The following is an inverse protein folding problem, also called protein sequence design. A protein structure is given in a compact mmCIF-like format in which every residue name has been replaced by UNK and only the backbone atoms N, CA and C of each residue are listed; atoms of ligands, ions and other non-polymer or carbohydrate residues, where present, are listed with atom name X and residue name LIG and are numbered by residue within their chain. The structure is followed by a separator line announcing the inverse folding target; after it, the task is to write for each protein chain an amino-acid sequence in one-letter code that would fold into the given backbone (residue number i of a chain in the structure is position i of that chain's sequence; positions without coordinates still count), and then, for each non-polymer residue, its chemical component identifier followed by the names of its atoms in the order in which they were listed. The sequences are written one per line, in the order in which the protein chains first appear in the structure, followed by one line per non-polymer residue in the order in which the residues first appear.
data_IF_393368685470
#
_entry.id   IF_393368685470
#
_cell.length_a   1.000
_cell.length_b   1.000
_cell.length_c   1.000
_cell.angle_alpha   90.00
_cell.angle_beta   90.00
_cell.angle_gamma   90.00
#
_symmetry.space_group_name_H-M   'P 1'
#
loop_
_entity.id
_entity.type
_entity.pdbx_description
1 polymer ?
#
# COMPACT_ATOMS: atom_id res chain seq x y z
N UNK A 1 20.76 -15.47 -28.66
CA UNK A 1 21.73 -15.40 -28.69
C UNK A 1 22.27 -14.32 -27.40
N UNK A 2 23.45 -15.14 -27.13
CA UNK A 2 24.31 -14.22 -25.77
C UNK A 2 24.57 -12.96 -25.81
N UNK A 3 23.88 -12.50 -24.41
CA UNK A 3 24.26 -10.88 -24.53
C UNK A 3 25.45 -10.12 -24.31
N UNK A 4 25.95 -9.55 -25.63
CA UNK A 4 27.38 -8.91 -25.52
C UNK A 4 27.47 -7.23 -25.64
N UNK A 5 27.86 -6.64 -24.39
CA UNK A 5 27.24 -5.18 -24.24
C UNK A 5 28.99 -4.39 -25.03
N UNK A 6 28.82 -3.11 -25.44
CA UNK A 6 30.71 -2.66 -25.06
C UNK A 6 30.51 -2.03 -23.99
N UNK A 7 31.34 -1.37 -23.49
CA UNK A 7 31.77 -0.75 -22.52
C UNK A 7 30.91 0.67 -22.32
N UNK A 8 30.36 1.21 -23.37
CA UNK A 8 29.19 2.64 -23.36
C UNK A 8 28.27 1.83 -22.96
N UNK A 9 27.69 0.87 -23.95
CA UNK A 9 26.29 0.22 -23.31
C UNK A 9 26.29 -0.48 -22.08
N UNK A 10 27.10 -0.76 -21.68
CA UNK A 10 27.23 -1.30 -20.04
C UNK A 10 27.16 0.12 -19.55
N UNK A 11 27.82 1.34 -19.22
CA UNK A 11 27.46 2.68 -18.18
C UNK A 11 26.23 3.10 -18.88
N UNK A 12 25.33 3.41 -20.03
CA UNK A 12 24.26 3.40 -20.95
C UNK A 12 23.40 2.10 -19.93
N UNK A 13 23.62 1.65 -19.99
CA UNK A 13 22.16 0.46 -19.58
C UNK A 13 22.43 0.45 -17.38
N UNK A 14 23.26 0.75 -17.38
CA UNK A 14 23.26 1.18 -15.62
C UNK A 14 22.92 2.01 -15.01
N UNK A 15 22.28 3.14 -16.06
CA UNK A 15 21.88 4.39 -15.31
C UNK A 15 19.99 3.89 -15.77
N UNK A 16 19.57 2.64 -16.40
CA UNK A 16 18.57 2.44 -16.26
C UNK A 16 17.34 2.20 -15.17
N UNK A 17 18.59 0.97 -14.40
CA UNK A 17 18.04 0.78 -13.41
C UNK A 17 17.23 1.34 -12.00
N UNK A 18 16.33 1.00 -11.42
CA UNK A 18 15.51 1.91 -9.86
C UNK A 18 16.70 1.81 -9.19
N UNK A 19 16.61 2.48 -8.47
CA UNK A 19 17.29 2.42 -6.83
C UNK A 19 17.23 1.43 -6.34
N UNK A 20 16.49 0.71 -5.88
CA UNK A 20 15.61 -0.12 -5.23
C UNK A 20 16.72 -1.60 -5.98
N UNK A 21 16.38 -2.07 -7.05
CA UNK A 21 16.87 -3.30 -8.21
C UNK A 21 18.67 -3.14 -7.69
N UNK A 22 19.21 -1.62 -7.55
CA UNK A 22 20.28 -1.46 -8.01
C UNK A 22 20.63 -1.80 -6.03
N UNK A 23 19.87 -1.35 -5.24
CA UNK A 23 20.60 -1.65 -3.78
C UNK A 23 20.36 -3.18 -3.17
N UNK A 24 19.60 -3.98 -4.09
CA UNK A 24 19.37 -5.25 -4.08
C UNK A 24 20.38 -6.59 -4.63
N UNK A 25 20.63 -6.02 -5.85
CA UNK A 25 21.52 -6.56 -6.38
C UNK A 25 22.87 -6.20 -6.01
N UNK A 26 23.40 -4.58 -5.59
CA UNK A 26 24.27 -4.78 -4.76
C UNK A 26 24.61 -5.51 -3.32
N UNK A 27 24.28 -5.95 -2.78
CA UNK A 27 23.37 -6.28 -1.30
C UNK A 27 23.86 -7.54 -1.38
N UNK A 28 23.38 -8.56 -2.93
CA UNK A 28 23.78 -9.36 -2.99
C UNK A 28 24.44 -10.10 -3.68
N UNK A 29 25.95 -8.74 -3.98
CA UNK A 29 27.17 -9.00 -4.55
C UNK A 29 26.79 -9.25 -6.20
N UNK A 30 26.03 -8.87 -6.85
CA UNK A 30 25.55 -9.07 -7.83
C UNK A 30 26.77 -8.22 -8.76
N UNK A 31 27.52 -8.93 -9.75
CA UNK A 31 28.60 -7.99 -10.71
C UNK A 31 27.76 -6.91 -11.56
N UNK A 32 28.64 -5.87 -11.62
CA UNK A 32 28.03 -4.61 -12.12
C UNK A 32 27.74 -5.28 -14.26
N UNK A 33 28.83 -5.79 -14.82
CA UNK A 33 28.32 -6.56 -15.58
C UNK A 33 27.16 -7.02 -16.15
N UNK A 34 27.02 -7.69 -15.35
CA UNK A 34 25.82 -8.69 -15.21
C UNK A 34 24.63 -7.68 -15.06
N UNK A 35 24.70 -6.76 -14.17
CA UNK A 35 23.82 -5.96 -13.73
C UNK A 35 22.94 -5.24 -15.04
N UNK A 36 24.14 -4.78 -15.46
CA UNK A 36 24.08 -4.16 -16.91
C UNK A 36 23.66 -4.93 -17.96
N UNK A 37 23.61 -5.63 -17.96
CA UNK A 37 22.75 -6.77 -19.15
C UNK A 37 21.78 -7.03 -18.90
N UNK A 38 21.22 -6.82 -17.39
CA UNK A 38 19.88 -7.30 -17.14
C UNK A 38 19.17 -5.93 -17.09
N UNK A 39 19.60 -4.88 -17.14
CA UNK A 39 18.78 -3.38 -17.34
C UNK A 39 18.87 -3.01 -18.79
N UNK A 40 19.92 -3.35 -19.39
CA UNK A 40 19.89 -3.44 -20.74
C UNK A 40 18.42 -4.20 -21.39
N UNK A 41 18.08 -5.17 -21.29
CA UNK A 41 17.23 -6.05 -21.29
C UNK A 41 16.04 -5.26 -21.15
N UNK A 42 15.98 -4.38 -20.37
CA UNK A 42 14.65 -3.95 -19.87
C UNK A 42 14.28 -4.24 -18.63
N UNK A 43 15.09 -5.12 -17.83
CA UNK A 43 14.45 -5.64 -16.01
C UNK A 43 15.20 -4.63 -15.31
N UNK A 44 14.57 -3.40 -15.25
CA UNK A 44 14.93 -2.85 -14.74
C UNK A 44 14.17 -1.98 -13.24
N UNK A 45 13.33 -2.62 -12.76
CA UNK A 45 12.73 -2.87 -11.76
C UNK A 45 13.04 -3.90 -10.87
N UNK A 46 12.12 -3.50 -9.58
CA UNK A 46 12.59 -5.18 -8.96
C UNK A 46 11.10 -6.23 -9.49
N UNK A 47 10.38 -5.30 -9.39
CA UNK A 47 8.71 -6.85 -9.65
C UNK A 47 9.18 -6.74 -11.08
N UNK A 48 9.71 -6.10 -11.96
CA UNK A 48 10.34 -6.82 -13.24
C UNK A 48 11.35 -8.59 -13.32
N UNK A 49 11.90 -8.16 -12.49
CA UNK A 49 13.25 -8.61 -12.04
C UNK A 49 12.46 -10.35 -10.76
N UNK A 50 11.19 -9.88 -10.41
CA UNK A 50 10.91 -10.43 -9.60
C UNK A 50 9.78 -11.70 -10.31
N UNK A 51 9.45 -10.91 -11.82
CA UNK A 51 8.44 -11.90 -12.57
C UNK A 51 9.21 -12.21 -14.16
N UNK A 52 10.36 -12.11 -14.19
CA UNK A 52 10.81 -12.40 -15.42
C UNK A 52 11.27 -14.19 -15.44
N UNK A 53 11.54 -14.84 -14.47
CA UNK A 53 11.00 -16.26 -14.47
C UNK A 53 10.19 -17.07 -13.31
N UNK A 54 9.60 -18.06 -13.46
CA UNK A 54 8.34 -18.49 -12.96
C UNK A 54 9.08 -19.34 -11.45
N UNK A 55 10.46 -19.75 -11.52
CA UNK A 55 11.23 -20.46 -10.38
C UNK A 55 12.55 -20.40 -10.76
N UNK A 56 13.29 -21.06 -9.83
CA UNK A 56 14.92 -20.71 -9.46
C UNK A 56 15.52 -21.81 -11.11
N UNK A 57 14.61 -23.27 -11.61
CA UNK A 57 15.04 -23.53 -12.91
C UNK A 57 14.93 -22.97 -13.97
N UNK A 58 13.80 -22.05 -13.81
CA UNK A 58 13.98 -21.58 -14.88
C UNK A 58 14.62 -20.39 -14.75
N UNK A 59 15.24 -19.41 -14.04
CA UNK A 59 16.03 -18.57 -13.86
C UNK A 59 17.17 -19.18 -14.36
N UNK A 60 18.24 -20.35 -13.56
CA UNK A 60 19.05 -20.99 -14.00
C UNK A 60 19.80 -20.89 -15.41
N UNK A 61 18.32 -21.53 -16.22
CA UNK A 61 17.85 -21.89 -17.65
C UNK A 61 18.07 -20.55 -18.32
N UNK A 62 17.78 -19.23 -17.72
CA UNK A 62 17.87 -17.85 -18.47
C UNK A 62 19.27 -17.38 -18.39
N UNK A 63 19.58 -17.76 -17.11
CA UNK A 63 21.00 -17.19 -17.20
C UNK A 63 22.18 -17.78 -17.80
N UNK A 64 21.85 -19.25 -18.33
CA UNK A 64 22.95 -19.99 -18.73
C UNK A 64 22.65 -19.72 -20.57
N UNK A 65 21.46 -19.77 -20.93
CA UNK A 65 21.24 -19.54 -21.82
C UNK A 65 21.33 -18.22 -22.85
N UNK A 66 21.11 -17.22 -22.21
CA UNK A 66 20.95 -15.81 -22.60
C UNK A 66 22.07 -14.96 -21.62
N UNK A 67 22.50 -15.59 -20.69
CA UNK A 67 23.59 -14.15 -19.85
C UNK A 67 25.50 -15.24 -19.88
N UNK A 68 25.33 -16.60 -20.80
CA UNK A 68 26.22 -17.25 -20.36
C UNK A 68 27.11 -17.19 -19.15
N UNK A 69 25.70 -17.36 -18.14
CA UNK A 69 26.62 -17.74 -16.45
C UNK A 69 25.64 -19.38 -16.18
N UNK A 70 26.62 -20.25 -16.73
CA UNK A 70 26.62 -21.56 -15.81
C UNK A 70 26.88 -21.91 -14.99
N UNK A 71 25.99 -22.17 -13.92
CA UNK A 71 26.66 -22.44 -12.59
C UNK A 71 27.48 -24.03 -12.36
N UNK A 72 27.32 -24.99 -13.92
CA UNK A 72 28.00 -26.00 -14.17
C UNK A 72 29.32 -25.75 -14.47
N UNK A 73 29.80 -24.87 -14.70
CA UNK A 73 31.11 -24.77 -15.64
C UNK A 73 31.82 -24.26 -14.40
N UNK A 74 32.24 -23.63 -13.53
CA UNK A 74 32.72 -23.47 -12.48
C UNK A 74 32.74 -23.02 -11.15
N UNK A 75 33.59 -22.82 -10.16
CA UNK A 75 33.11 -22.67 -9.03
C UNK A 75 32.61 -21.24 -8.94
N UNK A 76 33.62 -20.41 -9.77
CA UNK A 76 33.24 -19.08 -9.84
C UNK A 76 31.91 -18.27 -10.21
N UNK A 77 31.18 -18.98 -11.34
CA UNK A 77 29.87 -18.99 -12.20
C UNK A 77 28.80 -19.37 -11.33
N UNK A 78 29.38 -20.60 -10.10
CA UNK A 78 28.12 -20.78 -9.55
C UNK A 78 27.98 -20.33 -8.25
N UNK A 79 29.06 -19.08 -7.64
CA UNK A 79 28.86 -18.53 -6.39
C UNK A 79 27.69 -17.16 -7.17
N UNK A 80 28.28 -16.52 -8.75
CA UNK A 80 27.65 -15.44 -9.22
C UNK A 80 25.89 -15.76 -9.24
N UNK A 81 25.57 -17.10 -9.92
CA UNK A 81 24.23 -17.63 -9.66
C UNK A 81 23.90 -17.52 -8.54
N UNK A 82 24.55 -18.10 -7.78
CA UNK A 82 23.79 -18.10 -6.09
C UNK A 82 23.44 -16.56 -5.86
N UNK A 83 24.16 -15.66 -5.97
CA UNK A 83 24.05 -14.17 -5.89
C UNK A 83 22.73 -13.64 -6.70
N UNK A 84 22.78 -13.95 -8.09
CA UNK A 84 21.25 -13.93 -8.65
C UNK A 84 20.21 -14.40 -7.74
N UNK A 85 20.26 -15.57 -7.72
CA UNK A 85 19.34 -16.21 -7.21
C UNK A 85 18.95 -16.28 -5.80
N UNK A 86 19.09 -15.46 -4.82
CA UNK A 86 19.15 -15.43 -3.27
C UNK A 86 18.41 -13.04 -4.16
N UNK A 87 18.68 -12.72 -4.75
CA UNK A 87 18.09 -11.59 -5.00
C UNK A 87 17.18 -11.64 -5.91
N UNK A 88 16.62 -12.94 -6.24
CA UNK A 88 15.60 -13.23 -7.23
C UNK A 88 14.27 -13.33 -5.74
N UNK A 89 14.56 -14.25 -5.05
CA UNK A 89 14.41 -14.48 -3.79
C UNK A 89 13.59 -13.31 -3.42
N UNK A 90 14.71 -12.61 -3.04
CA UNK A 90 13.87 -11.41 -2.07
C UNK A 90 13.51 -10.52 -3.19
N UNK A 91 13.65 -10.79 -3.97
CA UNK A 91 13.15 -9.34 -5.33
C UNK A 91 11.16 -10.08 -4.84
N UNK A 92 10.65 -11.53 -5.25
CA UNK A 92 9.66 -12.41 -5.07
C UNK A 92 8.71 -11.88 -3.83
N UNK A 93 9.70 -12.02 -2.60
CA UNK A 93 8.96 -11.63 -1.61
C UNK A 93 8.47 -10.62 -1.18
N UNK A 94 9.23 -9.85 -1.70
CA UNK A 94 8.99 -8.23 -1.51
C UNK A 94 8.02 -7.87 -2.22
N UNK A 95 7.87 -8.33 -3.73
CA UNK A 95 6.96 -8.28 -4.59
C UNK A 95 5.26 -9.16 -3.84
N UNK A 96 5.70 -9.84 -3.53
CA UNK A 96 4.40 -10.11 -2.77
C UNK A 96 3.81 -9.55 -1.58
N UNK A 97 4.94 -9.10 -0.78
CA UNK A 97 4.17 -8.06 0.19
C UNK A 97 4.06 -6.70 -0.03
N UNK A 98 4.61 -6.08 -1.44
CA UNK A 98 4.06 -5.05 -1.88
C UNK A 98 2.44 -5.50 -2.43
N UNK A 99 2.16 -5.75 -2.65
CA UNK A 99 0.80 -6.80 -3.42
C UNK A 99 -0.02 -7.16 -2.42
N UNK A 100 0.50 -7.89 -1.40
CA UNK A 100 -0.71 -8.01 -0.04
C UNK A 100 -0.72 -6.73 0.83
N UNK A 101 0.11 -5.29 0.98
CA UNK A 101 -0.09 -4.35 1.35
C UNK A 101 -0.93 -3.47 0.33
N UNK A 102 -0.73 -3.78 -0.94
CA UNK A 102 -1.45 -2.70 -2.08
C UNK A 102 -3.04 -3.22 -1.54
N UNK A 103 -3.27 -4.71 -1.31
CA UNK A 103 -4.45 -5.17 -1.57
C UNK A 103 -5.51 -4.98 -0.13
N UNK A 104 -4.63 -4.47 1.16
CA UNK A 104 -4.89 -4.13 2.42
C UNK A 104 -5.44 -2.63 2.49
N UNK A 105 -4.45 -2.02 1.60
CA UNK A 105 -4.80 -0.59 1.51
C UNK A 105 -5.92 0.06 0.56
N UNK A 106 -5.81 -1.10 -0.65
CA UNK A 106 -7.34 -0.65 -1.92
C UNK A 106 -8.58 -1.38 -0.30
N UNK A 107 -8.52 -2.13 0.14
CA UNK A 107 -9.87 -2.61 1.12
C UNK A 107 -9.78 -1.61 2.38
N UNK A 108 -8.78 -0.83 2.61
CA UNK A 108 -8.54 0.15 3.46
C UNK A 108 -9.20 1.54 2.96
N UNK A 109 -9.04 1.70 1.54
CA UNK A 109 -9.41 2.87 0.41
C UNK A 109 -10.91 3.20 0.41
N UNK A 110 -11.31 1.64 0.18
CA UNK A 110 -12.77 1.90 0.18
C UNK A 110 -13.54 1.90 0.88
N UNK A 111 -13.01 2.45 2.21
CA UNK A 111 -13.54 3.04 3.04
C UNK A 111 -12.67 4.87 3.27
N UNK A 112 -13.82 5.61 2.33
CA UNK A 112 -13.38 7.06 2.25
C UNK A 112 -14.12 7.49 2.98
N UNK A 113 -13.74 8.01 4.02
CA UNK A 113 -14.07 8.97 5.08
C UNK A 113 -15.41 9.97 5.12
N UNK A 114 -16.34 9.82 5.40
CA UNK A 114 -17.32 10.98 5.08
C UNK A 114 -17.09 11.86 5.54
N UNK A 115 -16.72 13.26 4.89
CA UNK A 115 -16.83 14.13 5.25
C UNK A 115 -18.35 14.84 5.82
N UNK A 116 -17.41 15.54 7.16
CA UNK A 116 -18.69 15.80 8.13
C UNK A 116 -19.63 16.67 7.52
N UNK A 117 -19.38 17.59 6.49
CA UNK A 117 -20.42 18.17 5.64
C UNK A 117 -21.19 16.97 5.10
N UNK A 118 -20.97 15.83 4.78
CA UNK A 118 -21.68 15.10 4.05
C UNK A 118 -22.65 14.19 4.80
N UNK A 119 -22.13 14.10 6.10
CA UNK A 119 -22.57 13.41 7.02
C UNK A 119 -23.95 13.97 8.02
N UNK A 120 -23.92 15.66 7.78
CA UNK A 120 -24.98 16.52 8.57
C UNK A 120 -26.07 16.77 7.10
N UNK A 121 -25.14 16.67 5.97
CA UNK A 121 -26.57 16.90 5.41
C UNK A 121 -27.43 15.73 4.95
N UNK A 122 -26.74 14.70 5.10
CA UNK A 122 -27.89 13.25 5.27
C UNK A 122 -29.30 13.46 6.33
N UNK A 123 -28.58 13.58 7.44
CA UNK A 123 -29.18 14.29 8.49
C UNK A 123 -30.05 14.78 8.74
N UNK A 124 -29.85 15.92 8.10
CA UNK A 124 -30.81 17.47 7.70
C UNK A 124 -31.44 16.93 6.30
N UNK A 125 -31.66 16.24 5.25
CA UNK A 125 -32.55 15.56 4.67
C UNK A 125 -33.46 14.45 4.99
N UNK A 126 -32.71 14.20 5.90
CA UNK A 126 -33.58 13.07 6.67
C UNK A 126 -34.67 13.56 7.65
N UNK A 127 -34.28 14.07 8.40
CA UNK A 127 -35.04 15.04 9.50
C UNK A 127 -35.94 15.96 8.90
N UNK A 128 -36.08 16.86 7.43
CA UNK A 128 -36.55 17.74 6.44
C UNK A 128 -37.46 16.83 5.98
N UNK A 129 -37.92 14.96 6.06
CA UNK A 129 -38.52 14.05 5.32
C UNK A 129 -39.12 13.47 5.59
N UNK A 130 -38.75 13.10 7.66
CA UNK A 130 -39.32 12.11 8.32
C UNK A 130 -40.06 13.15 9.48
N UNK A 131 -38.64 12.59 10.12
CA UNK A 131 -38.96 13.36 12.10
C UNK A 131 -37.48 13.89 12.62
N UNK A 132 -37.75 15.02 13.29
CA UNK A 132 -35.85 14.97 13.79
C UNK A 132 -35.77 14.02 14.53
N UNK A 133 -34.27 13.78 14.77
CA UNK A 133 -33.42 12.77 15.29
C UNK A 133 -32.45 13.05 16.47
N UNK A 134 -32.74 12.63 17.71
CA UNK A 134 -32.32 13.06 19.19
C UNK A 134 -30.57 11.82 18.55
N UNK A 135 -29.97 12.81 19.22
CA UNK A 135 -28.22 11.85 19.11
C UNK A 135 -27.98 10.43 20.00
N UNK A 136 -28.88 10.10 20.94
CA UNK A 136 -29.04 8.96 20.92
C UNK A 136 -29.51 7.60 19.56
N UNK A 137 -30.26 8.31 18.60
CA UNK A 137 -31.22 7.56 17.63
C UNK A 137 -30.84 7.70 16.07
N UNK A 138 -29.45 9.00 16.41
CA UNK A 138 -28.71 9.17 15.18
C UNK A 138 -27.72 8.48 14.97
N UNK A 139 -27.57 7.50 13.88
CA UNK A 139 -26.43 6.36 13.53
C UNK A 139 -24.90 7.15 13.80
N UNK A 140 -24.30 6.51 14.44
CA UNK A 140 -22.66 6.95 14.03
C UNK A 140 -22.03 7.21 12.99
N UNK A 141 -21.34 8.32 13.05
CA UNK A 141 -20.43 8.62 11.72
C UNK A 141 -19.76 7.37 10.82
N UNK A 142 -19.10 6.66 11.75
CA UNK A 142 -18.16 5.45 11.15
C UNK A 142 -19.22 3.81 10.79
N UNK A 143 -20.64 3.84 11.06
CA UNK A 143 -21.44 3.28 10.88
C UNK A 143 -22.17 3.77 9.19
N UNK A 144 -22.29 4.98 9.54
CA UNK A 144 -22.59 5.88 8.19
C UNK A 144 -21.89 5.70 6.52
N UNK A 145 -20.78 5.83 7.45
CA UNK A 145 -19.68 5.43 6.06
C UNK A 145 -19.73 4.22 5.85
N UNK A 146 -19.64 3.30 6.46
CA UNK A 146 -19.37 1.90 6.31
C UNK A 146 -20.61 1.20 5.38
N UNK A 147 -21.85 2.14 5.31
CA UNK A 147 -22.87 1.64 4.89
C UNK A 147 -23.03 2.87 3.45
N UNK A 148 -22.77 3.62 3.34
CA UNK A 148 -22.24 4.28 2.04
C UNK A 148 -21.18 3.05 1.29
N UNK A 149 -20.19 2.89 2.01
CA UNK A 149 -19.17 1.84 1.06
C UNK A 149 -19.94 0.44 0.59
N UNK A 150 -20.82 0.12 1.51
CA UNK A 150 -21.75 -1.23 1.26
C UNK A 150 -22.65 -0.87 -0.17
N UNK A 151 -23.18 0.34 -0.47
CA UNK A 151 -23.86 0.84 -0.99
C UNK A 151 -23.05 1.09 -2.36
N UNK A 152 -21.87 1.92 -2.13
CA UNK A 152 -21.13 1.63 -3.72
C UNK A 152 -21.05 0.61 -4.05
N UNK A 153 -19.87 -0.32 -3.14
CA UNK A 153 -19.58 -1.59 -3.61
C UNK A 153 -20.54 -3.18 -3.89
N UNK A 154 -21.97 -2.11 -3.48
CA UNK A 154 -22.93 -3.31 -3.86
C UNK A 154 -22.66 -4.63 -2.77
N UNK A 155 -21.82 -4.79 -1.84
CA UNK A 155 -21.80 -5.80 -0.96
C UNK A 155 -22.74 -5.40 0.56
N UNK A 156 -23.75 -5.70 0.43
CA UNK A 156 -24.43 -5.13 1.64
C UNK A 156 -23.96 -6.45 2.73
N UNK A 157 -23.64 -6.39 3.52
CA UNK A 157 -22.82 -7.43 4.59
C UNK A 157 -24.10 -6.88 6.14
N UNK A 158 -24.74 -7.90 6.46
CA UNK A 158 -25.64 -8.50 7.57
C UNK A 158 -24.87 -7.85 9.12
N UNK A 159 -25.13 -7.04 9.66
CA UNK A 159 -24.58 -6.10 10.71
C UNK A 159 -25.92 -6.85 11.68
N UNK A 160 -25.58 -7.68 13.39
CA UNK A 160 -26.48 -7.62 14.11
C UNK A 160 -26.40 -5.88 14.58
N UNK A 161 -27.94 -5.97 15.32
CA UNK A 161 -28.18 -4.47 16.01
C UNK A 161 -27.21 -3.97 16.54
N UNK A 162 -26.58 -5.29 17.28
CA UNK A 162 -25.76 -4.58 18.72
C UNK A 162 -24.70 -3.94 18.20
N UNK A 163 -24.32 -3.79 17.01
CA UNK A 163 -22.96 -2.99 16.29
C UNK A 163 -23.12 -1.80 16.12
N UNK A 164 -24.38 -1.66 15.65
CA UNK A 164 -24.46 0.02 15.25
C UNK A 164 -24.74 0.98 16.72
N UNK A 165 -23.64 1.59 16.30
CA UNK A 165 -23.13 2.32 17.51
C UNK A 165 -24.35 3.55 17.51
N UNK A 166 -24.58 4.62 18.38
CA UNK A 166 -25.21 5.67 17.85
C UNK A 166 -24.14 6.97 17.92
N UNK A 167 -24.34 8.01 17.46
CA UNK A 167 -23.52 9.12 17.73
C UNK A 167 -23.08 9.45 18.99
N UNK A 168 -23.77 9.07 19.73
CA UNK A 168 -23.57 9.61 21.19
C UNK A 168 -22.54 8.46 21.74
N UNK A 169 -22.68 7.33 21.41
CA UNK A 169 -21.70 6.15 21.85
C UNK A 169 -20.45 5.81 20.55
N UNK A 170 -20.50 6.83 19.17
CA UNK A 170 -19.53 6.38 18.04
C UNK A 170 -18.31 7.36 18.64
N UNK A 171 -17.06 6.67 19.13
CA UNK A 171 -16.23 7.10 19.67
C UNK A 171 -14.62 7.76 18.43
N UNK A 172 -15.41 7.47 17.35
CA UNK A 172 -14.25 7.45 16.09
C UNK A 172 -14.80 9.55 15.92
N UNK A 173 -16.03 10.22 16.52
CA UNK A 173 -15.78 11.50 16.59
C UNK A 173 -14.98 11.89 17.89
N UNK A 174 -14.62 11.67 18.61
CA UNK A 174 -13.65 11.77 19.81
C UNK A 174 -12.26 12.30 19.35
N UNK A 175 -12.22 12.34 18.07
CA UNK A 175 -10.87 12.79 17.24
C UNK A 175 -11.22 14.44 16.67
N UNK A 176 -12.03 15.44 17.13
CA UNK A 176 -12.22 16.16 17.29
C UNK A 176 -10.82 16.54 17.61
N UNK A 177 -10.18 17.42 16.47
CA UNK A 177 -8.78 17.94 16.53
C UNK A 177 -8.48 18.52 18.57
N UNK A 178 -7.24 19.00 18.63
CA UNK A 178 -7.06 19.35 19.85
C UNK A 178 -7.67 20.86 19.85
N UNK A 179 -7.65 21.33 19.44
CA UNK A 179 -8.29 22.52 18.79
C UNK A 179 -9.89 22.66 19.05
N UNK A 180 -10.85 21.89 19.03
CA UNK A 180 -11.98 21.68 19.32
C UNK A 180 -12.33 22.33 20.24
N UNK A 181 -11.54 20.81 21.37
CA UNK A 181 -11.71 20.53 22.69
C UNK A 181 -11.20 21.80 23.37
N UNK A 182 -10.08 22.69 22.75
CA UNK A 182 -9.65 23.79 23.48
C UNK A 182 -11.10 25.01 23.73
N UNK A 183 -11.55 24.74 22.24
CA UNK A 183 -12.88 26.12 22.23
C UNK A 183 -13.74 25.77 23.06
N UNK A 184 -14.19 24.16 23.07
CA UNK A 184 -15.31 23.87 23.99
C UNK A 184 -14.73 23.99 25.29
N UNK A 185 -13.64 23.73 25.65
CA UNK A 185 -13.42 24.17 27.03
C UNK A 185 -13.18 25.81 27.47
N UNK A 186 -12.79 26.46 26.15
CA UNK A 186 -12.97 28.26 26.41
C UNK A 186 -14.62 28.50 26.51
N UNK A 187 -15.77 27.75 25.57
CA UNK A 187 -17.00 28.37 25.81
C UNK A 187 -18.01 27.71 27.54
N UNK A 188 -17.21 26.70 27.74
CA UNK A 188 -17.88 26.54 29.45
C UNK A 188 -17.54 27.28 30.53
N UNK A 189 -16.15 27.67 30.14
CA UNK A 189 -15.74 28.78 30.87
C UNK A 189 -16.35 30.12 31.09
N UNK A 190 -16.68 30.44 29.90
CA UNK A 190 -17.84 31.56 29.80
C UNK A 190 -19.05 31.60 30.49
N UNK A 191 -19.69 30.57 30.52
CA UNK A 191 -20.50 29.83 30.92
C UNK A 191 -20.77 30.43 32.44
N UNK A 192 -19.78 29.47 33.02
CA UNK A 192 -19.81 29.52 34.18
C UNK A 192 -19.41 30.91 34.74
N UNK A 193 -18.68 31.78 34.22
CA UNK A 193 -17.97 33.10 35.14
C UNK A 193 -19.47 34.03 34.53
N UNK A 194 -20.77 33.87 33.85
CA UNK A 194 -21.66 34.15 33.30
C UNK A 194 -22.74 33.94 34.71
N UNK A 195 -22.66 32.98 35.60
CA UNK A 195 -23.99 32.28 36.42
C UNK A 195 -23.17 33.05 38.07
N UNK A 196 -21.97 33.67 38.13
CA UNK A 196 -21.80 33.85 39.31
C UNK A 196 -21.60 35.80 39.66
N UNK A 197 -22.23 36.00 38.91
CA UNK A 197 -22.75 37.76 38.44
C UNK A 197 -23.77 37.83 38.65
#
# INVERSE_FOLDING_TARGET
MPIRLTAQEETDALLLGSSDIKFLFARETVEQPLQAKFFHVGITTMARFAAVARDEDDLKKMLRDEFELDAAADLASRVKVAGVLVAFKAAQSRSERVTEIEGEMSAKRLQKPLAMSEYVAMRTAWEQRYWPLEDSQTPGRSYVEKRCDDLESGDFRHEPLTSILSREEDTSECFISFWDAAAIAAQKGRHQRARTS
#
